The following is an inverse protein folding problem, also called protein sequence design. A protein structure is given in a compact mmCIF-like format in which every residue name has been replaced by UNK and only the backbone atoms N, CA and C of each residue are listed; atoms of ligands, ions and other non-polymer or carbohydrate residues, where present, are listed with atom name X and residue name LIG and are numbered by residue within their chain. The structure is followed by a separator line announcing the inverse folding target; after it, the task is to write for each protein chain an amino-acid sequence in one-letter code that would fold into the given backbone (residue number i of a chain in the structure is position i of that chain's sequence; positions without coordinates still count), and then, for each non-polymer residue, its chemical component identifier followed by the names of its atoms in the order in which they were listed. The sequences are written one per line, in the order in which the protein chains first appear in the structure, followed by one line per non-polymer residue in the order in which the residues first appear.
data_IF_037624439435
#
_entry.id   IF_037624439435
#
_cell.length_a   1.000
_cell.length_b   1.000
_cell.length_c   1.000
_cell.angle_alpha   90.00
_cell.angle_beta   90.00
_cell.angle_gamma   90.00
#
_symmetry.space_group_name_H-M   'P 1'
#
loop_
_entity.id
_entity.type
_entity.pdbx_description
1 polymer ?
#
# COMPACT_ATOMS: atom_id res chain seq x y z
N UNK A 1 19.84 1.23 -14.00
CA UNK A 1 19.26 -0.24 -13.49
C UNK A 1 18.25 0.31 -12.16
N UNK A 2 16.80 0.37 -12.58
CA UNK A 2 16.31 1.19 -11.27
C UNK A 2 15.29 -0.25 -10.72
N UNK A 3 16.08 0.04 -9.23
CA UNK A 3 15.84 -1.09 -8.02
C UNK A 3 14.68 -0.48 -7.53
N UNK A 4 14.01 -1.45 -6.52
CA UNK A 4 12.70 -0.78 -5.21
C UNK A 4 13.30 -1.95 -4.10
N UNK A 5 13.28 -1.01 -2.99
CA UNK A 5 13.71 -1.52 -1.51
C UNK A 5 12.81 -1.07 -0.75
N UNK A 6 12.68 -2.41 -0.08
CA UNK A 6 12.07 -1.68 1.63
C UNK A 6 13.17 -1.89 2.57
N UNK A 7 12.70 -0.48 3.20
CA UNK A 7 13.24 0.39 4.22
C UNK A 7 12.77 -0.31 5.81
N UNK A 8 13.05 -1.07 6.35
CA UNK A 8 12.48 -1.57 7.67
C UNK A 8 12.14 -0.20 8.57
N UNK A 9 10.83 0.11 9.04
CA UNK A 9 10.49 0.94 10.27
C UNK A 9 9.69 0.69 11.47
N UNK A 10 9.75 0.97 12.41
CA UNK A 10 8.68 0.59 13.20
C UNK A 10 8.83 -0.75 13.73
N UNK A 11 8.05 -1.21 14.14
CA UNK A 11 7.53 -2.74 14.44
C UNK A 11 7.08 -3.51 12.57
N UNK A 12 6.38 -2.95 12.00
CA UNK A 12 6.35 -3.65 10.41
C UNK A 12 6.11 -2.57 9.61
N UNK A 13 6.26 -1.51 9.38
CA UNK A 13 6.32 -0.55 8.59
C UNK A 13 7.96 -0.63 7.32
N UNK A 14 7.52 -0.88 6.16
CA UNK A 14 8.57 -0.73 5.06
C UNK A 14 8.20 1.31 4.64
N UNK A 15 9.36 1.63 4.66
CA UNK A 15 9.57 2.70 3.24
C UNK A 15 10.20 2.51 2.38
N UNK A 16 9.55 2.80 1.21
CA UNK A 16 10.05 2.31 0.20
C UNK A 16 11.04 3.41 -0.65
N UNK A 17 11.87 2.74 -0.91
CA UNK A 17 13.01 3.18 -1.62
C UNK A 17 13.06 2.81 -3.38
N UNK A 18 13.13 3.36 -4.13
CA UNK A 18 12.98 3.50 -5.96
C UNK A 18 14.59 4.26 -5.84
N UNK A 19 15.40 3.38 -6.40
CA UNK A 19 16.68 3.93 -6.54
C UNK A 19 17.13 3.74 -8.22
N UNK A 20 18.25 4.76 -8.57
CA UNK A 20 18.47 5.12 -9.74
C UNK A 20 20.11 4.65 -9.87
N UNK A 21 20.38 3.57 -9.93
CA UNK A 21 22.11 3.30 -9.50
C UNK A 21 22.66 3.93 -10.52
N UNK A 22 22.33 4.50 -11.52
CA UNK A 22 23.00 4.79 -12.71
C UNK A 22 23.66 6.94 -12.43
N UNK A 23 22.49 7.04 -11.58
CA UNK A 23 22.40 8.63 -11.15
C UNK A 23 23.36 8.62 -9.53
N UNK A 24 22.81 7.55 -9.33
CA UNK A 24 23.15 7.29 -7.57
C UNK A 24 21.76 8.38 -6.50
N UNK A 25 20.89 8.34 -7.28
CA UNK A 25 19.52 8.86 -6.55
C UNK A 25 18.88 8.40 -6.22
N UNK A 26 17.66 8.63 -5.14
CA UNK A 26 16.64 7.91 -4.72
C UNK A 26 15.52 8.46 -4.10
N UNK A 27 14.34 7.66 -4.89
CA UNK A 27 12.76 8.70 -4.35
C UNK A 27 12.33 7.61 -2.90
N UNK A 28 11.99 8.22 -1.83
CA UNK A 28 11.31 7.77 -0.63
C UNK A 28 9.83 7.82 -0.97
N UNK A 29 9.03 6.30 -0.52
CA UNK A 29 8.06 6.73 -0.29
C UNK A 29 7.31 6.32 1.35
N UNK A 30 6.53 7.17 1.99
CA UNK A 30 6.01 7.46 2.85
C UNK A 30 7.30 7.14 4.26
N UNK A 31 8.07 8.33 4.52
CA UNK A 31 9.33 8.65 5.37
C UNK A 31 8.45 8.54 6.91
N UNK A 32 8.18 7.96 7.33
CA UNK A 32 7.52 7.64 8.80
C UNK A 32 8.53 8.10 9.98
N UNK A 33 9.79 7.59 9.75
CA UNK A 33 10.91 7.72 10.61
C UNK A 33 12.41 7.88 9.37
N UNK A 34 12.85 8.95 10.16
CA UNK A 34 14.09 9.85 9.06
C UNK A 34 15.63 8.89 9.22
N UNK A 35 15.51 8.28 10.54
CA UNK A 35 16.56 7.25 10.74
C UNK A 35 16.88 6.27 9.83
N UNK A 36 15.86 5.25 9.74
CA UNK A 36 16.42 4.14 8.67
C UNK A 36 16.79 4.70 7.55
N UNK A 37 15.99 6.00 6.76
CA UNK A 37 16.38 6.11 5.81
C UNK A 37 17.32 6.84 5.81
N UNK A 38 18.27 7.68 6.01
CA UNK A 38 19.61 8.52 6.86
C UNK A 38 20.42 7.43 6.45
N UNK A 39 20.10 6.39 7.41
CA UNK A 39 21.42 5.41 7.83
C UNK A 39 21.33 4.62 6.04
N UNK A 40 19.73 4.23 5.43
CA UNK A 40 20.24 3.96 4.21
C UNK A 40 20.82 4.33 3.30
N UNK A 41 20.78 5.45 3.13
CA UNK A 41 21.34 6.26 1.68
C UNK A 41 22.45 6.66 1.72
N UNK A 42 23.12 6.78 3.56
CA UNK A 42 24.42 6.83 3.44
C UNK A 42 25.05 5.56 3.61
N UNK A 43 24.66 4.90 3.65
CA UNK A 43 25.66 3.44 3.07
C UNK A 43 25.85 3.37 1.90
N UNK A 44 24.41 3.64 1.28
CA UNK A 44 24.84 3.38 -0.21
C UNK A 44 25.11 4.12 -1.23
N UNK A 45 25.11 5.63 -0.23
CA UNK A 45 26.15 6.57 -0.85
C UNK A 45 24.60 6.84 -2.18
N UNK A 46 23.75 7.40 -1.45
CA UNK A 46 22.60 7.96 -2.40
C UNK A 46 22.07 9.25 -2.15
N UNK A 47 21.71 10.19 -2.99
CA UNK A 47 21.09 11.36 -2.92
C UNK A 47 19.01 11.13 -3.21
N UNK A 48 18.61 11.65 -1.96
CA UNK A 48 17.12 11.71 -2.16
C UNK A 48 16.71 13.45 -2.77
N UNK A 49 16.26 12.72 -4.14
CA UNK A 49 15.51 13.43 -4.89
C UNK A 49 14.37 13.76 -4.58
N UNK A 50 13.01 12.75 -4.64
CA UNK A 50 11.94 13.11 -3.85
C UNK A 50 11.39 12.55 -2.90
N UNK A 51 10.52 12.60 -2.22
CA UNK A 51 9.41 12.28 -1.24
C UNK A 51 8.33 12.05 -1.45
N UNK A 52 7.65 11.01 -2.10
CA UNK A 52 6.30 10.94 -1.91
C UNK A 52 5.69 10.31 -0.34
N UNK A 53 4.36 10.85 -0.41
CA UNK A 53 3.11 10.98 0.73
C UNK A 53 1.78 10.29 0.32
N UNK A 54 1.41 9.39 1.16
CA UNK A 54 0.50 8.85 0.57
C UNK A 54 -0.85 9.54 1.15
N UNK A 55 -0.36 9.38 2.91
CA UNK A 55 -1.22 9.95 3.74
C UNK A 55 -0.98 10.59 4.91
N UNK A 56 -1.62 11.44 5.87
CA UNK A 56 -1.16 11.70 6.76
C UNK A 56 -0.68 11.31 8.20
N UNK A 57 -0.90 9.95 8.07
CA UNK A 57 -0.59 9.72 9.68
C UNK A 57 0.90 9.73 9.95
N UNK A 58 1.24 9.65 10.94
CA UNK A 58 2.46 9.81 11.55
C UNK A 58 3.46 8.91 10.97
N UNK A 59 3.43 7.46 11.16
CA UNK A 59 3.75 6.38 10.62
C UNK A 59 4.42 6.75 9.18
N UNK A 60 3.77 7.45 8.44
CA UNK A 60 4.01 7.77 7.04
C UNK A 60 4.80 8.97 6.34
N UNK A 61 4.35 10.22 7.51
CA UNK A 61 4.77 11.73 7.63
C UNK A 61 6.18 12.03 8.28
N UNK A 62 6.39 11.42 9.48
CA UNK A 62 7.30 11.63 10.92
C UNK A 62 8.53 11.74 10.27
N UNK A 63 9.10 11.45 9.68
CA UNK A 63 10.58 11.46 9.04
C UNK A 63 10.43 12.90 8.19
N UNK A 64 9.26 13.01 7.08
CA UNK A 64 9.26 13.81 6.07
C UNK A 64 10.25 15.26 6.12
N UNK A 65 10.04 15.98 7.60
CA UNK A 65 10.36 17.07 7.81
C UNK A 65 11.87 16.94 7.81
N UNK A 66 12.34 16.05 8.48
CA UNK A 66 13.90 16.20 8.83
C UNK A 66 14.43 15.60 7.72
N UNK A 67 14.25 14.82 6.93
CA UNK A 67 14.74 14.58 5.45
C UNK A 67 14.59 15.62 4.62
N UNK A 68 13.77 16.20 4.80
CA UNK A 68 13.45 17.65 3.66
C UNK A 68 14.70 18.72 4.40
N UNK A 69 15.11 18.56 5.58
CA UNK A 69 16.39 19.51 6.03
C UNK A 69 17.50 18.78 5.87
N UNK A 70 17.73 17.69 5.61
CA UNK A 70 19.08 17.08 4.96
C UNK A 70 19.44 17.31 3.48
N UNK A 71 18.03 17.20 2.96
CA UNK A 71 18.31 17.07 1.59
C UNK A 71 17.34 18.32 0.93
N UNK A 72 17.65 19.78 0.58
CA UNK A 72 17.15 21.00 0.86
C UNK A 72 16.54 20.89 -0.54
N UNK A 73 16.82 20.09 -1.84
CA UNK A 73 16.54 20.27 -2.74
C UNK A 73 15.57 19.09 -3.29
N UNK A 74 15.04 18.14 -2.19
CA UNK A 74 14.47 16.89 -2.19
C UNK A 74 13.04 17.87 -2.54
N UNK A 75 12.41 17.16 -3.80
CA UNK A 75 10.74 18.02 -3.72
C UNK A 75 9.96 16.72 -3.20
N UNK A 76 8.98 17.15 -2.04
CA UNK A 76 8.07 16.33 -1.63
C UNK A 76 6.59 16.13 -2.08
N UNK A 77 5.87 15.10 -2.58
CA UNK A 77 4.60 15.16 -3.35
C UNK A 77 3.67 15.08 -2.40
N UNK A 78 2.76 15.50 -1.58
CA UNK A 78 1.91 15.18 -0.87
C UNK A 78 0.28 15.96 -1.29
N UNK A 79 -0.75 15.51 -0.77
CA UNK A 79 -1.77 16.14 -0.46
C UNK A 79 -1.96 17.45 0.05
N UNK A 80 -2.81 18.23 -0.54
CA UNK A 80 -2.73 19.72 -0.24
C UNK A 80 -3.15 19.86 1.21
N UNK A 81 -3.72 18.83 1.80
CA UNK A 81 -4.10 18.94 3.48
C UNK A 81 -3.39 18.40 4.40
N UNK A 82 -1.94 17.40 4.13
CA UNK A 82 -0.96 17.02 4.64
C UNK A 82 0.01 18.17 4.49
N UNK A 83 0.00 19.38 3.90
CA UNK A 83 1.02 20.51 3.84
C UNK A 83 1.32 21.27 5.22
N UNK A 84 0.35 21.50 5.87
CA UNK A 84 0.23 21.68 7.42
C UNK A 84 1.26 21.18 8.50
N UNK A 85 1.38 20.18 8.02
CA UNK A 85 2.05 18.99 8.98
C UNK A 85 3.59 18.79 8.70
N UNK A 86 3.74 19.19 7.29
CA UNK A 86 5.56 19.18 6.67
C UNK A 86 5.84 20.45 6.73
N UNK A 87 7.53 20.75 7.69
CA UNK A 87 8.20 21.49 7.54
C UNK A 87 9.01 21.64 6.46
N UNK A 88 8.87 22.02 5.04
CA UNK A 88 9.58 21.44 3.97
C UNK A 88 9.87 22.67 2.98
N UNK A 89 10.94 23.22 1.94
CA UNK A 89 10.74 24.18 1.09
C UNK A 89 9.83 23.84 -0.01
N UNK A 90 10.53 22.76 -0.65
CA UNK A 90 9.91 22.16 -1.62
C UNK A 90 8.73 21.17 -1.47
N UNK A 91 8.03 21.49 -0.88
CA UNK A 91 6.26 21.29 -1.15
C UNK A 91 4.97 21.16 -2.37
N UNK A 92 5.12 20.22 -3.23
CA UNK A 92 4.44 20.42 -4.27
C UNK A 92 2.44 19.43 -3.76
N UNK A 93 1.87 20.05 -3.30
CA UNK A 93 0.77 19.56 -3.87
C UNK A 93 0.20 18.48 -4.91
N UNK A 94 -0.13 17.26 -5.04
CA UNK A 94 -0.78 16.50 -5.54
C UNK A 94 -2.27 15.95 -5.36
N UNK A 95 -3.01 15.89 -6.11
CA UNK A 95 -4.36 14.77 -5.86
C UNK A 95 -4.54 14.03 -6.68
N UNK A 96 -6.51 13.66 -7.20
CA UNK A 96 -6.23 13.10 -8.27
C UNK A 96 -6.27 13.29 -9.60
N UNK A 97 -6.14 11.87 -10.67
CA UNK A 97 -5.59 12.80 -11.53
C UNK A 97 -4.00 13.46 -12.24
N UNK A 98 -3.39 13.84 -10.71
CA UNK A 98 -1.70 14.62 -10.61
C UNK A 98 -0.98 13.49 -11.56
N UNK A 99 -0.07 14.78 -12.42
CA UNK A 99 1.18 13.78 -13.15
C UNK A 99 2.44 14.23 -11.85
N UNK A 100 3.82 13.26 -11.92
CA UNK A 100 4.90 14.12 -11.76
C UNK A 100 6.05 12.79 -12.66
N UNK A 101 7.48 12.90 -12.26
CA UNK A 101 8.43 12.38 -13.29
C UNK A 101 9.13 11.63 -11.61
N UNK A 102 9.37 10.34 -12.66
CA UNK A 102 10.71 9.75 -11.74
C UNK A 102 11.47 9.72 -12.71
N UNK A 103 12.84 10.35 -12.82
CA UNK A 103 14.11 10.32 -13.92
C UNK A 103 13.35 10.00 -15.65
N UNK A 104 12.02 10.75 -15.65
CA UNK A 104 11.66 11.05 -16.96
C UNK A 104 10.38 9.91 -17.31
N UNK A 105 10.51 9.18 -16.35
CA UNK A 105 9.03 8.20 -16.41
C UNK A 105 8.23 9.06 -16.08
N UNK A 106 6.60 8.83 -16.85
CA UNK A 106 5.39 9.67 -16.00
C UNK A 106 4.96 8.79 -14.57
N UNK A 107 4.53 9.25 -13.49
CA UNK A 107 4.28 9.12 -12.52
C UNK A 107 2.76 9.77 -12.23
N UNK A 108 1.73 8.78 -11.95
CA UNK A 108 0.89 9.11 -12.21
C UNK A 108 -0.35 8.85 -10.19
N UNK A 109 -0.86 10.11 -10.46
CA UNK A 109 -1.22 10.22 -9.15
C UNK A 109 -3.08 9.37 -8.35
N UNK A 110 -3.47 8.29 -7.96
CA UNK A 110 -4.56 8.10 -7.98
C UNK A 110 -5.64 8.70 -6.26
N UNK A 111 -6.12 9.05 -6.61
CA UNK A 111 -6.66 9.06 -5.23
C UNK A 111 -7.80 7.77 -5.00
N UNK A 112 -6.95 7.31 -3.96
CA UNK A 112 -7.19 5.17 -3.71
C UNK A 112 -8.30 5.89 -1.88
N UNK A 113 -9.06 6.74 -1.88
CA UNK A 113 -9.48 6.78 -0.37
C UNK A 113 -10.19 6.14 0.42
N UNK A 114 -10.72 5.85 1.55
CA UNK A 114 -11.29 4.76 2.75
C UNK A 114 -9.96 4.78 3.66
N UNK A 115 -9.16 4.31 3.56
CA UNK A 115 -8.30 4.40 5.14
C UNK A 115 -8.14 5.71 5.42
N UNK A 116 -7.79 6.39 5.08
CA UNK A 116 -7.85 8.09 4.93
C UNK A 116 -9.15 8.94 3.58
N UNK A 117 -9.25 10.02 4.12
CA UNK A 117 -10.00 10.67 2.75
C UNK A 117 -9.58 11.27 1.81
N UNK A 118 -8.25 11.71 1.79
CA UNK A 118 -7.26 12.05 0.90
C UNK A 118 -6.08 10.82 0.76
N UNK A 119 -6.35 10.30 0.92
CA UNK A 119 -5.00 9.10 0.53
C UNK A 119 -4.89 8.48 -1.06
N UNK A 120 -3.97 8.76 -1.04
CA UNK A 120 -3.02 8.18 -2.83
C UNK A 120 -2.18 7.59 -2.55
N UNK A 121 -2.40 7.01 -3.93
CA UNK A 121 -1.17 5.95 -4.75
C UNK A 121 -0.43 6.55 -5.53
N UNK A 122 0.85 6.00 -5.75
CA UNK A 122 1.46 6.64 -6.95
C UNK A 122 1.90 5.06 -7.60
N UNK A 123 1.51 5.92 -9.11
CA UNK A 123 1.47 4.97 -10.28
C UNK A 123 2.68 5.23 -11.08
N UNK A 124 4.38 3.68 -11.01
CA UNK A 124 4.93 4.39 -12.09
C UNK A 124 4.76 2.98 -12.95
N UNK A 125 5.50 3.58 -14.18
CA UNK A 125 5.90 1.81 -15.15
C UNK A 125 7.35 2.23 -14.99
N UNK A 126 7.75 0.81 -14.49
CA UNK A 126 9.59 0.46 -14.26
C UNK A 126 9.69 -1.01 -15.32
N UNK A 127 10.57 -1.27 -15.59
CA UNK A 127 10.87 -2.18 -16.40
C UNK A 127 9.78 -2.67 -17.57
N UNK A 128 8.64 -2.26 -17.47
CA UNK A 128 7.62 -2.56 -18.74
C UNK A 128 6.28 -3.11 -17.84
N UNK A 129 6.80 -3.04 -15.83
CA UNK A 129 5.50 -3.43 -15.33
C UNK A 129 4.71 -2.37 -14.47
N UNK A 130 3.86 -2.04 -13.96
CA UNK A 130 3.07 -1.40 -13.21
C UNK A 130 3.55 -1.29 -12.13
N UNK A 131 3.72 -0.46 -11.34
CA UNK A 131 4.01 -0.50 -9.52
C UNK A 131 3.83 0.74 -9.09
N UNK A 132 2.40 0.17 -8.03
CA UNK A 132 1.90 1.00 -7.69
C UNK A 132 2.43 0.86 -5.78
N UNK A 133 2.60 2.46 -5.36
CA UNK A 133 2.76 2.85 -4.21
C UNK A 133 1.34 2.81 -3.41
N UNK A 134 0.51 2.13 -2.64
CA UNK A 134 -0.58 2.12 -2.10
C UNK A 134 -0.94 2.40 -0.99
N UNK A 135 -0.05 2.38 -0.20
CA UNK A 135 0.12 3.04 1.55
C UNK A 135 -0.88 2.10 2.05
N UNK A 136 -1.30 2.35 2.62
CA UNK A 136 -2.50 1.49 3.68
C UNK A 136 -4.08 1.91 2.95
N UNK A 137 -4.27 1.72 1.62
CA UNK A 137 -4.97 1.53 1.09
C UNK A 137 -5.47 -0.35 1.06
N UNK A 138 -4.20 -1.06 0.24
CA UNK A 138 -4.60 -2.45 0.02
C UNK A 138 -3.24 -2.71 0.87
N UNK A 139 -3.34 -3.92 1.71
CA UNK A 139 -2.51 -5.13 1.83
C UNK A 139 -2.49 -6.04 1.77
N UNK A 140 -1.31 -7.05 1.49
CA UNK A 140 -1.33 -8.22 1.08
C UNK A 140 -2.60 -8.74 1.95
N UNK A 141 -3.34 -9.75 0.83
CA UNK A 141 -4.35 -10.18 1.63
C UNK A 141 -5.92 -9.56 2.95
N UNK A 142 -5.13 -8.30 2.42
CA UNK A 142 -6.25 -7.33 3.39
C UNK A 142 -6.45 -6.17 2.46
N UNK A 143 -6.81 -4.81 3.69
CA UNK A 143 -7.18 -3.74 3.30
C UNK A 143 -7.17 -2.65 4.55
N UNK A 144 -6.87 -1.38 4.39
CA UNK A 144 -6.90 -0.75 5.25
C UNK A 144 -8.05 -0.79 6.13
N UNK A 145 -7.82 -0.10 7.46
CA UNK A 145 -8.85 0.15 8.11
C UNK A 145 -9.51 1.68 8.20
N UNK A 146 -10.86 1.79 8.25
CA UNK A 146 -11.64 3.47 8.25
C UNK A 146 -11.33 4.26 9.06
N UNK A 147 -10.59 5.42 8.71
CA UNK A 147 -10.26 6.46 9.78
C UNK A 147 -11.20 7.57 9.62
N UNK A 148 -10.77 8.20 8.59
CA UNK A 148 -11.35 9.25 8.15
C UNK A 148 -12.32 9.81 7.00
N UNK A 149 -12.08 8.02 6.21
CA UNK A 149 -12.53 8.09 5.16
C UNK A 149 -13.72 7.33 4.94
N UNK A 150 -14.24 6.62 4.25
CA UNK A 150 -15.51 5.85 4.84
C UNK A 150 -15.23 3.97 3.53
N UNK A 151 -16.11 3.24 4.33
CA UNK A 151 -15.92 2.22 3.74
C UNK A 151 -16.72 1.96 2.37
N UNK A 152 -17.83 3.03 1.78
CA UNK A 152 -17.55 3.30 0.49
C UNK A 152 -16.42 3.61 -0.44
N UNK A 153 -16.00 4.44 0.38
CA UNK A 153 -14.47 5.06 -0.34
C UNK A 153 -13.29 3.94 -1.06
N UNK A 154 -13.33 2.84 0.29
CA UNK A 154 -12.50 2.58 0.38
C UNK A 154 -12.55 1.49 -0.85
N UNK A 155 -14.17 0.50 -0.65
CA UNK A 155 -15.05 -0.41 -1.83
C UNK A 155 -15.10 0.05 -2.97
N UNK A 156 -14.56 1.10 -3.52
CA UNK A 156 -14.41 2.26 -4.88
C UNK A 156 -12.86 2.09 -5.40
N UNK A 157 -12.14 2.52 -4.70
CA UNK A 157 -10.72 2.05 -4.28
C UNK A 157 -10.37 0.56 -4.83
N UNK A 158 -10.85 -0.34 -3.78
CA UNK A 158 -10.59 -1.33 -4.35
C UNK A 158 -11.47 -2.24 -5.64
N UNK A 159 -12.52 -1.42 -6.04
CA UNK A 159 -12.90 -1.90 -7.79
C UNK A 159 -11.72 -1.15 -8.61
N UNK A 160 -11.46 0.17 -7.81
CA UNK A 160 -10.25 0.88 -9.37
C UNK A 160 -9.12 0.03 -9.42
N UNK A 161 -8.51 -0.76 -8.15
CA UNK A 161 -7.39 -1.72 -8.59
C UNK A 161 -7.77 -2.81 -9.12
N UNK A 162 -8.65 -3.76 -9.25
CA UNK A 162 -9.56 -4.84 -9.29
C UNK A 162 -9.73 -4.57 -10.89
N UNK A 163 -9.91 -3.54 -11.49
CA UNK A 163 -9.72 -3.15 -13.19
C UNK A 163 -9.06 -2.91 -13.58
N UNK A 164 -8.00 -3.30 -12.89
CA UNK A 164 -6.41 -3.07 -13.46
C UNK A 164 -6.35 -4.44 -14.52
N UNK A 165 -5.78 -4.24 -15.77
CA UNK A 165 -5.86 -5.41 -17.04
C UNK A 165 -4.60 -6.16 -16.81
N UNK A 166 -3.93 -5.55 -15.97
CA UNK A 166 -1.58 -6.85 -15.69
C UNK A 166 -2.10 -7.17 -14.67
N UNK A 167 -2.14 -8.45 -14.75
CA UNK A 167 -2.33 -9.32 -13.60
C UNK A 167 -0.77 -9.05 -12.91
N UNK A 168 0.63 -8.88 -13.92
CA UNK A 168 1.52 -8.66 -13.55
C UNK A 168 2.18 -7.72 -12.33
N UNK A 169 0.79 -6.33 -12.30
CA UNK A 169 0.58 -5.09 -11.50
C UNK A 169 1.10 -5.01 -9.84
N UNK A 170 2.45 -4.94 -9.52
CA UNK A 170 2.89 -4.96 -8.30
C UNK A 170 2.88 -3.72 -7.27
N UNK A 171 1.81 -3.94 -6.02
CA UNK A 171 1.41 -3.01 -4.72
C UNK A 171 2.49 -3.01 -3.97
N UNK A 172 2.80 -2.36 -3.44
CA UNK A 172 3.65 -1.59 -2.93
C UNK A 172 3.26 -1.00 -1.06
N UNK A 173 2.75 -1.92 -0.31
CA UNK A 173 1.83 -1.63 0.66
C UNK A 173 2.84 -0.78 1.63
N UNK A 174 1.96 -0.52 2.74
CA UNK A 174 3.31 -0.02 3.41
C UNK A 174 3.71 -0.50 4.95
N UNK A 175 2.68 -1.45 5.25
CA UNK A 175 2.75 -2.53 6.51
C UNK A 175 2.94 -3.94 6.15
N UNK A 176 3.79 -4.81 6.90
CA UNK A 176 4.06 -6.30 6.56
C UNK A 176 2.53 -6.92 8.04
N UNK A 177 1.20 -6.88 7.03
CA UNK A 177 0.66 -7.46 8.23
C UNK A 177 -0.01 -8.46 7.55
N UNK A 178 0.86 -9.10 6.23
CA UNK A 178 0.47 -10.43 5.70
C UNK A 178 0.17 -11.43 6.81
N UNK A 179 1.46 -11.83 7.36
CA UNK A 179 0.23 -13.50 8.32
C UNK A 179 -0.84 -13.37 8.90
N UNK A 180 -1.08 -12.25 9.24
CA UNK A 180 -2.31 -11.51 10.37
C UNK A 180 -4.09 -11.31 9.45
N UNK A 181 -3.57 -11.22 8.40
CA UNK A 181 -4.33 -10.70 7.14
C UNK A 181 -4.46 -12.21 6.10
N UNK A 182 -3.74 -12.91 6.16
CA UNK A 182 -3.79 -14.23 5.32
C UNK A 182 -4.67 -14.95 6.36
N UNK A 183 -4.45 -15.03 7.62
CA UNK A 183 -5.42 -15.97 9.08
C UNK A 183 -6.94 -15.35 8.77
N UNK A 184 -6.67 -13.76 8.37
CA UNK A 184 -8.39 -13.85 8.47
C UNK A 184 -8.87 -14.47 7.11
N UNK A 185 -8.19 -14.30 5.70
CA UNK A 185 -8.54 -14.94 4.54
C UNK A 185 -9.00 -16.31 4.81
N UNK A 186 -8.20 -16.81 5.71
CA UNK A 186 -8.39 -18.70 5.87
C UNK A 186 -9.47 -18.60 6.56
N UNK A 187 -10.23 -17.61 7.70
CA UNK A 187 -11.36 -17.67 8.45
C UNK A 187 -12.42 -17.43 7.26
N UNK A 188 -12.02 -16.52 6.33
CA UNK A 188 -13.34 -16.19 5.73
C UNK A 188 -13.11 -17.14 4.59
N UNK A 189 -12.53 -18.02 4.05
CA UNK A 189 -13.16 -18.97 2.82
C UNK A 189 -11.61 -20.14 3.04
N UNK A 190 -12.09 -20.98 4.04
CA UNK A 190 -11.20 -22.11 4.61
C UNK A 190 -10.64 -23.18 4.09
N UNK A 191 -11.61 -23.09 2.74
CA UNK A 191 -11.10 -24.56 1.38
C UNK A 191 -10.09 -23.87 0.34
N UNK A 192 -10.08 -22.29 0.27
CA UNK A 192 -9.25 -21.81 -0.24
C UNK A 192 -7.79 -22.06 -0.44
N UNK A 193 -7.40 -23.30 -1.97
CA UNK A 193 -6.06 -24.04 -1.69
C UNK A 193 -4.93 -22.69 -1.74
N UNK A 194 -5.77 -21.49 -2.28
CA UNK A 194 -4.10 -20.08 -3.32
C UNK A 194 -3.65 -19.75 -1.60
N UNK A 195 -4.90 -19.34 -0.69
CA UNK A 195 -4.39 -18.88 0.69
C UNK A 195 -4.09 -19.77 2.03
N UNK A 196 -4.17 -21.04 1.68
CA UNK A 196 -3.10 -21.96 2.17
C UNK A 196 -1.62 -21.87 1.64
N UNK A 197 -1.69 -21.83 0.36
CA UNK A 197 -0.39 -21.66 -0.21
C UNK A 197 0.33 -20.81 -0.07
N UNK A 198 -0.06 -19.80 -0.10
CA UNK A 198 0.22 -18.08 0.59
C UNK A 198 0.53 -18.33 2.29
N UNK A 199 -0.11 -18.62 2.74
CA UNK A 199 -0.15 -19.21 4.46
C UNK A 199 1.85 -19.76 4.36
N UNK A 200 1.57 -20.68 3.98
CA UNK A 200 2.78 -21.72 3.59
C UNK A 200 4.09 -21.01 3.33
N UNK A 201 4.13 -20.39 2.23
CA UNK A 201 5.46 -19.31 1.61
C UNK A 201 5.77 -18.39 2.38
N UNK A 202 4.69 -17.58 2.84
CA UNK A 202 5.05 -16.28 3.56
C UNK A 202 5.27 -16.58 5.01
N UNK A 203 5.18 -17.49 5.45
CA UNK A 203 5.29 -18.04 6.52
C UNK A 203 6.92 -18.49 6.77
N UNK A 204 7.57 -19.05 6.00
CA UNK A 204 8.83 -19.07 5.92
C UNK A 204 9.76 -18.25 5.41
N UNK A 205 8.67 -16.74 4.89
CA UNK A 205 9.80 -15.96 4.60
C UNK A 205 10.09 -15.00 6.18
N UNK A 206 8.61 -15.01 6.16
CA UNK A 206 8.76 -14.10 7.65
C UNK A 206 9.55 -15.10 8.76
N UNK A 207 9.76 -16.29 8.83
CA UNK A 207 10.69 -16.91 9.66
C UNK A 207 12.18 -16.77 9.46
N UNK A 208 12.59 -15.89 7.78
CA UNK A 208 13.65 -15.50 7.58
C UNK A 208 13.79 -14.10 7.84
N UNK A 209 12.92 -13.26 8.46
CA UNK A 209 13.00 -12.09 8.23
C UNK A 209 13.52 -11.38 6.63
N UNK A 210 11.96 -11.90 6.04
CA UNK A 210 12.23 -11.47 4.65
C UNK A 210 11.03 -11.14 4.31
N UNK A 211 11.00 -10.14 3.95
CA UNK A 211 9.52 -8.83 3.28
C UNK A 211 8.80 -10.09 2.35
N UNK A 212 7.23 -10.29 2.39
CA UNK A 212 6.51 -10.59 1.82
C UNK A 212 6.27 -9.81 0.72
N UNK A 213 6.17 -8.41 0.86
CA UNK A 213 5.82 -7.36 -0.14
C UNK A 213 6.93 -7.39 -1.42
N UNK A 214 6.73 -6.53 -2.42
CA UNK A 214 5.49 -6.34 -2.66
C UNK A 214 5.04 -7.51 -3.22
N UNK A 215 3.14 -7.42 -3.36
CA UNK A 215 2.22 -8.28 -3.60
C UNK A 215 1.70 -8.14 -5.65
N UNK A 216 1.63 -9.02 -5.96
CA UNK A 216 0.68 -8.97 -7.81
C UNK A 216 -0.46 -8.72 -7.24
N UNK A 217 -0.91 -7.79 -8.44
CA UNK A 217 -2.99 -8.29 -8.74
C UNK A 217 -3.10 -9.54 -9.27
N UNK A 218 -2.47 -10.33 -9.44
CA UNK A 218 -2.86 -11.68 -9.79
C UNK A 218 -3.28 -12.94 -8.12
N UNK A 219 -2.07 -12.39 -7.21
CA UNK A 219 -2.09 -12.57 -5.99
C UNK A 219 -2.87 -12.29 -5.17
N UNK A 220 -3.35 -10.79 -4.85
CA UNK A 220 -4.86 -10.29 -4.43
C UNK A 220 -5.59 -10.54 -5.27
N UNK A 221 -5.77 -11.03 -6.27
CA UNK A 221 -7.66 -11.66 -6.96
C UNK A 221 -7.20 -13.06 -6.15
N UNK A 222 -6.43 -13.62 -6.15
CA UNK A 222 -6.65 -14.84 -5.68
C UNK A 222 -6.51 -15.88 -3.96
N UNK A 223 -6.26 -14.48 -3.00
CA UNK A 223 -6.16 -14.90 -1.62
C UNK A 223 -6.21 -13.70 -1.08
N UNK A 224 -6.81 -12.29 -1.24
CA UNK A 224 -7.52 -10.72 -0.72
C UNK A 224 -8.92 -11.16 -0.34
N UNK A 225 -9.54 -11.48 0.51
CA UNK A 225 -11.16 -11.48 0.77
C UNK A 225 -11.64 -10.02 0.16
N UNK A 226 -10.84 -9.17 0.42
CA UNK A 226 -11.44 -7.82 -0.26
C UNK A 226 -11.60 -7.49 -1.43
N UNK A 227 -10.12 -8.03 -2.09
CA UNK A 227 -10.13 -7.78 -3.42
C UNK A 227 -11.27 -8.71 -4.00
N UNK A 228 -12.00 -10.37 -4.22
CA UNK A 228 -12.62 -11.10 -3.85
C UNK A 228 -13.90 -10.68 -3.95
N UNK A 229 -13.79 -9.93 -2.72
CA UNK A 229 -15.34 -9.77 -2.77
C UNK A 229 -15.83 -8.57 -4.23
N UNK A 230 -14.95 -7.59 -4.08
CA UNK A 230 -15.19 -6.72 -4.85
C UNK A 230 -15.82 -7.14 -6.43
N UNK A 231 -14.76 -8.39 -6.83
CA UNK A 231 -14.99 -8.98 -8.18
C UNK A 231 -16.01 -9.63 -8.41
N UNK A 232 -16.20 -10.58 -7.39
CA UNK A 232 -17.02 -11.50 -7.57
C UNK A 232 -16.91 -12.40 -5.80
N UNK A 233 -17.46 -11.95 -5.01
CA UNK A 233 -17.93 -13.27 -3.80
C UNK A 233 -18.19 -14.42 -3.91
N UNK A 234 -17.67 -15.38 -3.17
CA UNK A 234 -17.47 -16.78 -3.71
C UNK A 234 -19.02 -17.41 -2.65
N UNK A 235 -19.64 -18.49 -2.59
CA UNK A 235 -20.62 -18.69 -2.36
C UNK A 235 -20.10 -19.57 -0.86
N UNK A 236 -18.44 -19.78 -0.59
CA UNK A 236 -18.03 -19.87 0.56
C UNK A 236 -17.79 -18.56 1.45
N UNK A 237 -17.69 -17.07 0.56
CA UNK A 237 -17.52 -16.26 1.41
C UNK A 237 -18.50 -15.97 1.91
N UNK A 238 -19.66 -15.88 0.90
CA UNK A 238 -21.13 -15.29 1.21
C UNK A 238 -21.55 -15.98 2.60
N UNK A 239 -21.40 -17.06 2.27
CA UNK A 239 -22.03 -18.26 3.28
C UNK A 239 -21.33 -17.98 5.10
N UNK A 240 -19.69 -17.64 4.49
CA UNK A 240 -19.47 -17.07 6.39
C UNK A 240 -19.80 -16.00 6.64
N UNK A 241 -19.91 -14.88 5.66
CA UNK A 241 -20.03 -13.63 6.03
C UNK A 241 -21.27 -13.68 6.55
N UNK A 242 -22.04 -14.04 6.03
CA UNK A 242 -23.91 -14.36 6.59
C UNK A 242 -23.79 -14.89 7.85
N UNK A 243 -23.47 -16.32 7.96
CA UNK A 243 -23.27 -16.82 9.45
C UNK A 243 -22.96 -16.03 10.37
N UNK A 244 -21.42 -15.55 10.26
CA UNK A 244 -21.11 -14.80 11.30
C UNK A 244 -21.93 -13.15 11.54
N UNK A 245 -22.38 -12.71 10.51
CA UNK A 245 -23.12 -11.24 10.69
C UNK A 245 -23.90 -11.53 11.10
N UNK A 246 -25.10 -12.14 10.30
CA UNK A 246 -26.37 -12.20 9.82
C UNK A 246 -26.76 -11.41 8.67
N UNK A 247 -26.29 -10.44 8.37
CA UNK A 247 -26.56 -10.11 7.10
C UNK A 247 -27.17 -10.93 6.10
N UNK A 248 -27.92 -10.44 5.38
CA UNK A 248 -29.09 -11.57 4.08
C UNK A 248 -28.86 -10.65 2.54
N UNK A 249 -27.98 -9.43 2.92
CA UNK A 249 -27.87 -9.14 1.38
C UNK A 249 -26.13 -9.79 0.92
N UNK A 250 -26.50 -10.13 -0.03
CA UNK A 250 -25.31 -10.70 -0.54
C UNK A 250 -24.36 -10.06 -1.83
N UNK A 251 -24.92 -8.60 -1.86
CA UNK A 251 -23.73 -7.81 -3.18
C UNK A 251 -22.68 -7.72 -2.69
N UNK A 252 -21.84 -7.53 -3.49
CA UNK A 252 -20.02 -7.49 -3.40
C UNK A 252 -20.43 -5.98 -2.08
N UNK A 253 -20.97 -5.20 -2.22
CA UNK A 253 -20.55 -4.34 -1.46
C UNK A 253 -20.54 -4.24 -0.22
N UNK A 254 -22.64 -5.11 0.50
CA UNK A 254 -22.59 -5.35 1.75
C UNK A 254 -21.48 -6.87 2.41
N UNK A 255 -21.11 -7.31 1.27
CA UNK A 255 -19.74 -8.86 1.77
C UNK A 255 -18.69 -7.57 2.13
N UNK A 256 -18.23 -6.61 1.30
CA UNK A 256 -16.98 -6.30 1.63
C UNK A 256 -17.16 -5.52 2.97
N UNK A 257 -18.16 -4.66 3.45
CA UNK A 257 -18.58 -3.73 4.55
C UNK A 257 -18.91 -5.06 5.47
N UNK A 258 -19.17 -5.75 5.36
CA UNK A 258 -19.19 -6.97 6.59
C UNK A 258 -17.89 -7.31 6.79
N UNK A 259 -16.93 -7.96 5.51
CA UNK A 259 -15.43 -8.59 6.17
C UNK A 259 -15.04 -7.63 6.67
N UNK A 260 -15.15 -6.01 6.56
CA UNK A 260 -14.43 -5.00 7.12
C UNK A 260 -14.42 -5.04 8.65
N UNK A 261 -16.04 -4.86 9.04
CA UNK A 261 -16.22 -5.11 10.53
C UNK A 261 -15.63 -6.39 10.94
N UNK A 262 -15.99 -7.56 10.28
CA UNK A 262 -15.26 -8.88 10.84
C UNK A 262 -13.64 -8.44 11.37
N UNK A 263 -13.23 -8.00 10.50
CA UNK A 263 -11.45 -7.81 10.23
C UNK A 263 -11.75 -7.04 11.80
N UNK A 264 -12.11 -5.86 12.07
CA UNK A 264 -11.72 -5.19 12.94
C UNK A 264 -11.93 -5.57 14.53
N UNK A 265 -12.48 -6.61 14.74
CA UNK A 265 -12.97 -8.02 15.63
C UNK A 265 -12.01 -8.72 15.82
N UNK A 266 -11.29 -9.50 14.70
CA UNK A 266 -10.47 -10.60 14.58
C UNK A 266 -8.72 -10.58 15.24
#
# INVERSE_FOLDING_TARGET
MLKIHPIPAFTDNYIWAIINDETQEVIIVDAGDDKPVLEFVNRENLTITQIWVTHHHSDHIGGVTALAKAFPNAQIFAHANIHPLINATHLIPVAEGGELTAWGSPVQVWQVAGHTENHLAYLVTLDKRLHIFCGDTLFRAGCGRVFTGTIQTLFESFDRFAQLHDDETLFYPAHEYTLSNLNFAQFIEPNNPAIAQAIAHDSELRQKNTPTLPTSLADEKAINPFMRAVIEPSDEMIKTVQTQTGIEDDSPFEIFKALRQLKNNF
#
